data_IF_565252896640
#
_entry.id   IF_565252896640
#
_cell.length_a   1.000
_cell.length_b   1.000
_cell.length_c   1.000
_cell.angle_alpha   90.00
_cell.angle_beta   90.00
_cell.angle_gamma   90.00
#
_symmetry.space_group_name_H-M   'P 1'
#
loop_
_entity.id
_entity.type
_entity.pdbx_description
1 polymer ?
#
# COMPACT_ATOMS: atom_id res chain seq x y z
N UNK A 1 -1.09 12.19 9.03
CA UNK A 1 -2.32 11.81 8.96
C UNK A 1 -2.34 10.34 8.44
N UNK A 2 -3.13 9.19 8.75
CA UNK A 2 -3.15 8.03 8.36
C UNK A 2 -4.37 8.12 7.60
N UNK A 3 -4.53 7.53 6.35
CA UNK A 3 -5.95 7.26 5.67
C UNK A 3 -6.84 6.57 6.31
N UNK A 4 -8.15 6.41 6.60
CA UNK A 4 -9.01 5.78 7.46
C UNK A 4 -9.15 4.65 6.17
N UNK A 5 -8.83 3.39 6.59
CA UNK A 5 -8.99 2.35 5.06
C UNK A 5 -10.76 1.80 5.11
N UNK A 6 -11.47 2.16 5.90
CA UNK A 6 -13.19 1.78 5.55
C UNK A 6 -13.65 2.73 5.03
N UNK A 7 -13.00 3.88 4.70
CA UNK A 7 -12.99 4.49 3.48
C UNK A 7 -12.78 4.35 2.41
N UNK A 8 -11.39 3.89 1.97
CA UNK A 8 -11.29 3.62 0.93
C UNK A 8 -11.72 1.91 0.63
N UNK A 9 -12.01 1.10 1.00
CA UNK A 9 -12.70 -0.08 0.71
C UNK A 9 -14.43 0.15 0.44
N UNK A 10 -14.94 1.34 0.75
CA UNK A 10 -16.06 1.69 -0.04
C UNK A 10 -16.30 1.98 -0.97
N UNK A 11 -15.01 2.91 -1.79
CA UNK A 11 -14.62 3.05 -2.89
C UNK A 11 -13.99 2.75 -3.93
N UNK A 12 -13.53 1.37 -3.64
CA UNK A 12 -12.91 0.29 -4.43
C UNK A 12 -14.37 -0.61 -4.43
N UNK A 13 -15.19 -0.76 -3.28
CA UNK A 13 -16.54 -1.69 -3.45
C UNK A 13 -17.17 -1.44 -4.45
N UNK A 14 -17.31 0.09 -4.66
CA UNK A 14 -18.42 0.77 -5.41
C UNK A 14 -17.64 0.67 -6.71
N UNK A 15 -16.85 0.80 -7.19
CA UNK A 15 -15.91 0.93 -8.47
C UNK A 15 -15.75 -0.73 -9.06
N UNK A 16 -15.57 -1.79 -8.06
CA UNK A 16 -15.77 -2.78 -8.83
C UNK A 16 -17.37 -2.92 -9.36
N UNK A 17 -18.32 -2.67 -8.83
CA UNK A 17 -19.27 -2.55 -9.38
C UNK A 17 -19.87 -2.34 -10.73
N UNK A 18 -18.79 -0.95 -10.82
CA UNK A 18 -19.50 -0.03 -11.96
C UNK A 18 -18.41 0.15 -12.84
N UNK A 19 -17.40 -0.26 -12.75
CA UNK A 19 -16.27 -0.44 -13.89
C UNK A 19 -14.39 -0.77 -13.23
N UNK A 20 -14.30 -1.97 -13.52
CA UNK A 20 -13.08 -2.91 -13.40
C UNK A 20 -11.88 -2.15 -13.89
N UNK A 21 -12.35 -1.66 -14.55
CA UNK A 21 -10.72 -1.33 -15.65
C UNK A 21 -10.22 -0.13 -14.52
N UNK A 22 -11.07 0.74 -13.94
CA UNK A 22 -10.31 1.90 -12.96
C UNK A 22 -9.90 1.69 -11.80
N UNK A 23 -9.67 0.48 -11.17
CA UNK A 23 -9.36 -0.40 -10.08
C UNK A 23 -8.23 -0.68 -10.27
N UNK A 24 -6.96 0.48 -9.62
CA UNK A 24 -5.51 -0.81 -9.17
C UNK A 24 -5.77 -1.75 -8.76
N UNK A 25 -5.59 -3.01 -9.12
CA UNK A 25 -5.39 -3.94 -8.69
C UNK A 25 -3.87 -4.26 -7.48
N UNK A 26 -3.05 -3.52 -7.52
CA UNK A 26 -1.97 -3.68 -6.48
C UNK A 26 -2.51 -3.30 -5.67
N UNK A 27 -2.87 -1.70 -5.53
CA UNK A 27 -3.43 -1.28 -4.66
C UNK A 27 -4.50 -1.89 -3.60
N UNK A 28 -5.36 -2.52 -4.64
CA UNK A 28 -6.84 -3.22 -4.00
C UNK A 28 -6.29 -4.56 -3.12
N UNK A 29 -5.24 -5.22 -3.07
CA UNK A 29 -4.61 -6.22 -2.85
C UNK A 29 -3.82 -5.59 -1.36
N UNK A 30 -2.78 -4.72 -1.97
CA UNK A 30 -2.21 -4.37 -0.62
C UNK A 30 -3.42 -3.60 0.01
N UNK A 31 -4.51 -3.48 -0.22
CA UNK A 31 -5.62 -2.66 1.09
C UNK A 31 -6.27 -3.86 1.87
N UNK A 32 -6.78 -4.71 0.95
CA UNK A 32 -7.02 -5.92 1.44
C UNK A 32 -6.37 -6.70 2.58
N UNK A 33 -5.12 -6.75 2.04
CA UNK A 33 -4.34 -7.73 2.97
C UNK A 33 -3.87 -6.79 4.27
N UNK A 34 -3.74 -5.42 4.21
CA UNK A 34 -3.36 -4.43 5.53
C UNK A 34 -4.54 -4.42 6.36
N UNK A 35 -6.01 -4.42 5.41
CA UNK A 35 -6.98 -4.63 6.61
C UNK A 35 -7.16 -5.98 7.09
N UNK A 36 -7.15 -7.04 6.88
CA UNK A 36 -6.61 -8.30 7.69
C UNK A 36 -5.97 -8.53 8.88
N UNK A 37 -4.82 -7.42 8.37
CA UNK A 37 -3.86 -7.88 9.19
C UNK A 37 -3.76 -7.08 10.07
N UNK A 38 -4.33 -5.67 10.12
CA UNK A 38 -4.62 -5.26 11.28
C UNK A 38 -3.80 -3.77 11.31
N UNK A 39 -2.93 -3.29 9.94
CA UNK A 39 -2.48 -2.04 9.69
C UNK A 39 -2.87 -0.38 9.54
N UNK A 40 -2.42 0.02 10.01
CA UNK A 40 -2.92 1.39 9.82
C UNK A 40 -2.94 2.26 9.04
N UNK A 41 -1.78 1.93 8.02
CA UNK A 41 -1.07 1.80 6.53
C UNK A 41 -1.80 1.38 5.55
N UNK A 42 -2.03 1.28 4.32
CA UNK A 42 -2.11 0.97 3.25
C UNK A 42 -0.84 0.32 3.34
N UNK A 43 -0.25 -1.37 3.38
CA UNK A 43 1.61 -1.67 3.39
C UNK A 43 1.32 -2.46 1.70
N UNK A 44 1.89 -2.12 1.38
CA UNK A 44 2.17 -3.19 0.15
C UNK A 44 3.48 -4.07 0.41
N UNK A 45 2.73 -5.27 0.01
CA UNK A 45 3.48 -6.81 0.72
C UNK A 45 4.44 -7.10 -0.46
N UNK A 46 3.68 -7.16 -1.81
CA UNK A 46 4.29 -7.77 -3.15
C UNK A 46 5.25 -6.42 -3.66
N UNK A 47 6.17 -7.50 -4.74
CA UNK A 47 6.62 -6.63 -6.03
C UNK A 47 5.79 -5.74 -6.63
N UNK A 48 6.03 -4.66 -6.60
CA UNK A 48 5.65 -3.39 -7.31
C UNK A 48 6.49 -3.33 -8.55
N UNK A 49 6.00 -3.60 -10.21
CA UNK A 49 6.28 -2.91 -11.22
C UNK A 49 6.52 -1.94 -11.72
N UNK A 50 7.64 -1.40 -11.98
CA UNK A 50 7.40 0.61 -12.90
C UNK A 50 6.18 0.67 -13.37
N UNK A 51 5.74 -0.39 -14.51
CA UNK A 51 4.60 0.36 -14.93
C UNK A 51 3.23 0.37 -14.19
N UNK A 52 3.23 -0.19 -12.90
CA UNK A 52 2.35 -0.33 -11.63
C UNK A 52 2.36 1.14 -11.46
N UNK A 53 2.94 1.90 -10.75
CA UNK A 53 3.24 3.57 -10.02
C UNK A 53 2.30 4.28 -10.47
N UNK A 54 1.92 4.69 -11.77
CA UNK A 54 1.15 5.29 -12.66
C UNK A 54 -0.26 5.18 -11.95
N UNK A 55 -0.40 3.88 -11.67
CA UNK A 55 -2.14 3.82 -12.13
C UNK A 55 -2.48 3.80 -10.19
N UNK A 56 -1.32 3.03 -8.91
CA UNK A 56 -1.37 3.33 -8.03
C UNK A 56 -1.21 4.56 -6.86
N UNK A 57 -0.78 5.71 -7.65
CA UNK A 57 -0.59 6.90 -7.35
C UNK A 57 -1.89 7.53 -8.01
N UNK A 58 -2.71 7.42 -9.14
CA UNK A 58 -3.94 7.71 -9.23
C UNK A 58 -5.22 7.43 -8.41
N UNK A 59 -4.97 5.95 -8.16
CA UNK A 59 -5.90 5.48 -6.96
C UNK A 59 -5.64 6.58 -5.74
N UNK A 60 -4.07 6.52 -5.68
CA UNK A 60 -4.07 7.15 -4.03
C UNK A 60 -4.47 8.58 -4.09
N UNK A 61 -4.54 9.48 -5.41
CA UNK A 61 -5.15 10.72 -5.41
C UNK A 61 -5.90 10.85 -5.05
N UNK A 62 -7.07 10.24 -5.94
CA UNK A 62 -8.56 9.84 -6.24
C UNK A 62 -9.54 9.43 -4.59
N UNK A 63 -8.29 8.85 -3.73
CA UNK A 63 -8.88 8.33 -2.72
C UNK A 63 -8.06 9.60 -1.37
N UNK A 64 -7.44 10.85 -1.60
CA UNK A 64 -6.73 11.63 -0.99
C UNK A 64 -5.98 10.68 0.10
N UNK A 65 -4.96 9.42 -0.32
CA UNK A 65 -4.52 9.09 0.63
C UNK A 65 -3.16 9.50 0.39
N UNK A 66 -2.52 9.63 1.73
CA UNK A 66 -1.66 10.73 1.88
C UNK A 66 0.10 9.98 2.34
N UNK A 67 -0.36 9.12 2.95
CA UNK A 67 1.41 8.34 3.03
C UNK A 67 0.71 6.42 3.05
N UNK A 68 1.27 5.72 2.87
CA UNK A 68 1.28 4.40 2.65
C UNK A 68 2.79 3.64 3.19
N UNK A 69 2.80 2.31 2.87
CA UNK A 69 4.13 1.75 2.88
C UNK A 69 4.45 0.47 2.25
N UNK A 70 5.70 0.01 2.19
CA UNK A 70 6.19 -1.08 1.51
C UNK A 70 6.81 -1.83 2.05
N UNK A 71 6.60 -2.83 2.38
CA UNK A 71 7.49 -3.88 3.48
C UNK A 71 8.34 -5.20 2.68
N UNK A 72 7.93 -5.18 1.13
CA UNK A 72 8.39 -6.04 0.08
C UNK A 72 9.65 -5.45 -0.03
N UNK A 73 10.79 -6.46 -0.07
CA UNK A 73 12.01 -6.54 0.06
C UNK A 73 12.79 -7.64 -1.30
N UNK A 74 12.48 -6.35 -2.63
CA UNK A 74 12.68 -6.72 -3.84
C UNK A 74 13.72 -6.09 -4.43
N UNK A 75 14.58 -6.35 -5.16
CA UNK A 75 15.74 -6.24 -6.26
C UNK A 75 15.42 -4.53 -6.51
N UNK A 76 14.25 -4.01 -7.42
CA UNK A 76 14.18 -3.09 -8.36
C UNK A 76 13.66 -1.91 -7.15
N UNK A 77 13.39 -1.95 -5.94
CA UNK A 77 13.23 -1.25 -5.01
C UNK A 77 13.43 0.24 -5.01
N UNK A 78 14.97 0.52 -5.62
CA UNK A 78 14.98 1.60 -5.29
C UNK A 78 14.38 2.39 -6.66
N UNK A 79 14.52 1.85 -7.88
CA UNK A 79 13.75 2.23 -8.89
C UNK A 79 12.43 2.65 -8.90
N UNK A 80 11.67 1.50 -7.80
CA UNK A 80 10.10 1.79 -7.23
C UNK A 80 10.16 3.16 -6.61
N UNK A 81 10.97 3.23 -5.93
CA UNK A 81 11.27 4.89 -4.82
C UNK A 81 11.19 6.18 -5.56
N UNK A 82 11.92 5.89 -6.85
CA UNK A 82 12.60 7.02 -7.70
C UNK A 82 11.37 7.33 -8.54
N UNK A 83 10.26 5.86 -8.89
CA UNK A 83 9.11 6.50 -9.68
C UNK A 83 8.52 7.08 -8.52
N UNK A 84 8.08 6.52 -7.29
CA UNK A 84 6.75 7.30 -7.05
C UNK A 84 7.31 8.65 -6.52
N UNK A 85 8.40 9.07 -6.64
CA UNK A 85 9.36 10.25 -6.39
C UNK A 85 8.80 11.54 -7.33
N UNK A 86 8.63 10.69 -8.77
CA UNK A 86 8.51 11.83 -9.60
C UNK A 86 6.59 11.96 -9.81
N UNK A 87 6.33 11.11 -8.70
CA UNK A 87 4.87 10.94 -8.58
C UNK A 87 3.95 11.96 -7.66
N UNK A 88 5.07 12.67 -6.64
CA UNK A 88 5.41 13.39 -5.47
C UNK A 88 4.86 12.43 -3.99
N UNK A 89 5.41 11.61 -4.34
CA UNK A 89 5.62 10.50 -3.01
C UNK A 89 6.57 10.62 -2.17
N UNK A 90 7.26 10.66 -1.46
CA UNK A 90 9.18 10.01 -0.82
C UNK A 90 9.03 9.51 -0.18
N UNK A 91 10.13 8.90 0.19
CA UNK A 91 10.59 8.23 1.91
C UNK A 91 10.30 8.70 2.67
N UNK A 92 10.11 8.69 3.88
CA UNK A 92 9.95 9.21 5.46
C UNK A 92 10.53 8.45 6.15
N UNK A 93 11.02 7.47 5.71
CA UNK A 93 11.66 6.90 6.91
C UNK A 93 11.69 5.21 6.78
N UNK A 94 11.37 4.58 8.04
CA UNK A 94 11.18 3.01 8.25
C UNK A 94 10.31 2.92 9.13
N UNK A 95 8.78 2.53 9.11
CA UNK A 95 8.18 2.00 10.02
C UNK A 95 7.92 0.44 10.35
N UNK A 96 7.21 -0.15 11.24
CA UNK A 96 6.62 -1.59 10.98
C UNK A 96 5.42 -1.40 10.50
N UNK A 97 5.46 -2.93 9.50
CA UNK A 97 4.13 -3.58 9.33
C UNK A 97 3.90 -4.87 9.53
N UNK A 98 2.40 -5.13 10.00
CA UNK A 98 1.88 -6.03 10.27
C UNK A 98 1.33 -7.40 8.90
N UNK A 99 2.09 -8.80 9.16
CA UNK A 99 2.08 -9.31 7.98
C UNK A 99 0.68 -9.92 7.75
N UNK A 100 0.43 -10.73 7.05
CA UNK A 100 -0.78 -11.15 6.83
C UNK A 100 -0.45 -12.89 7.46
N UNK A 101 0.51 -13.02 7.92
CA UNK A 101 0.45 -14.41 8.63
C UNK A 101 0.99 -14.25 10.11
N UNK A 102 0.41 -15.21 11.32
CA UNK A 102 0.50 -15.36 12.19
C UNK A 102 1.98 -16.44 12.67
N UNK A 103 2.40 -15.58 13.73
CA UNK A 103 3.54 -16.88 14.32
C UNK A 103 3.15 -17.61 15.22
N UNK A 104 3.48 -19.12 14.74
CA UNK A 104 2.89 -20.29 16.06
C UNK A 104 3.40 -20.04 17.04
N UNK A 105 4.42 -19.32 17.41
CA UNK A 105 4.94 -19.68 18.84
C UNK A 105 4.37 -18.67 19.48
N UNK A 106 4.55 -17.26 19.09
CA UNK A 106 3.29 -16.66 19.62
C UNK A 106 2.11 -16.23 19.52
N UNK A 107 1.72 -17.08 18.54
CA UNK A 107 0.18 -16.86 18.17
C UNK A 107 -0.36 -15.06 17.94
N UNK A 108 0.95 -14.24 17.46
CA UNK A 108 1.03 -13.01 17.17
C UNK A 108 0.95 -12.83 15.33
N UNK A 109 0.43 -11.68 15.32
CA UNK A 109 1.03 -11.38 13.72
C UNK A 109 2.24 -11.06 13.12
N UNK A 110 3.20 -11.91 12.77
CA UNK A 110 4.84 -11.27 12.83
C UNK A 110 4.87 -9.74 12.00
N UNK A 111 6.07 -9.19 12.64
CA UNK A 111 6.15 -7.69 11.68
C UNK A 111 7.43 -7.69 11.04
N UNK A 112 7.45 -6.75 9.88
CA UNK A 112 8.32 -6.71 8.93
C UNK A 112 8.74 -5.24 9.01
N UNK A 113 9.49 -4.71 9.05
CA UNK A 113 10.43 -3.44 8.41
C UNK A 113 9.49 -2.83 6.88
N UNK A 114 9.31 -1.78 7.24
CA UNK A 114 8.54 -0.80 5.43
C UNK A 114 9.32 0.25 5.43
N UNK A 115 9.27 0.49 4.34
CA UNK A 115 9.67 1.73 3.89
C UNK A 115 7.66 3.31 3.93
N UNK A 116 8.55 3.98 4.88
CA UNK A 116 7.57 4.60 4.66
C UNK A 116 7.14 5.75 3.80
N UNK A 117 5.93 6.00 3.14
CA UNK A 117 6.41 6.33 1.63
C UNK A 117 5.00 7.67 2.08
N UNK A 118 5.25 8.99 1.62
CA UNK A 118 4.54 10.43 2.52
C UNK A 118 4.09 10.97 1.06
N UNK A 119 3.22 12.08 0.34
CA UNK A 119 3.14 13.11 -0.50
C UNK A 119 3.84 14.12 0.24
N UNK A 120 4.83 14.59 -1.02
CA UNK A 120 5.62 15.80 -0.61
C UNK A 120 4.23 17.54 -0.23
#
# INVERSE_FOLDING_TARGET
MKTPIPAIEKVIAERVKTTEENINIRLFWAYRHSLEAGNDLINFYDVIWEYDVEGIVDCLNSNNINEFSISSNFSGIITILAEFDKYNFTMAGITDAKETYIDLTTNERTVSKAIRMVRK
#
